data_IF_075922982385
#
_entry.id   IF_075922982385
#
_cell.length_a   1.000
_cell.length_b   1.000
_cell.length_c   1.000
_cell.angle_alpha   90.00
_cell.angle_beta   90.00
_cell.angle_gamma   90.00
#
_symmetry.space_group_name_H-M   'P 1'
#
loop_
_entity.id
_entity.type
_entity.pdbx_description
1 polymer ?
#
# COMPACT_ATOMS: atom_id res chain seq x y z
N UNK A 1 1.02 20.14 23.25
CA UNK A 1 0.92 21.12 22.49
C UNK A 1 1.51 21.00 21.65
N UNK A 2 1.43 21.26 20.27
CA UNK A 2 2.33 20.91 18.78
C UNK A 2 2.70 22.17 18.36
N UNK A 3 3.97 21.87 17.85
CA UNK A 3 4.52 23.34 17.00
C UNK A 3 5.19 22.69 15.27
N UNK A 4 4.69 23.51 14.47
CA UNK A 4 4.98 22.92 12.98
C UNK A 4 5.47 23.90 12.53
N UNK A 5 7.08 23.54 11.55
CA UNK A 5 7.48 25.05 10.77
C UNK A 5 8.18 24.34 10.12
N UNK A 6 8.24 25.00 8.64
CA UNK A 6 8.86 24.85 7.39
C UNK A 6 9.67 25.87 6.87
N UNK A 7 10.66 26.43 6.52
CA UNK A 7 11.68 27.58 5.89
C UNK A 7 12.40 26.59 4.62
N UNK A 8 12.62 27.43 3.62
CA UNK A 8 13.06 26.82 1.91
C UNK A 8 13.73 27.50 1.29
N UNK A 9 14.85 27.72 1.02
CA UNK A 9 15.92 28.48 -0.13
C UNK A 9 16.08 27.93 -1.15
N UNK A 10 15.93 28.29 -2.52
CA UNK A 10 16.15 27.60 -3.67
C UNK A 10 15.72 25.97 -3.85
N UNK A 11 16.37 24.98 -4.18
CA UNK A 11 15.99 24.08 -4.23
C UNK A 11 15.86 23.18 -2.47
N UNK A 12 16.09 23.77 -1.59
CA UNK A 12 16.02 23.29 -0.47
C UNK A 12 15.02 23.42 0.49
N UNK A 13 14.14 22.41 1.66
CA UNK A 13 13.63 22.90 2.35
C UNK A 13 14.40 22.45 3.66
N UNK A 14 14.08 22.69 4.86
CA UNK A 14 13.69 22.20 6.26
C UNK A 14 12.51 22.48 7.04
N UNK A 15 12.17 21.33 7.55
CA UNK A 15 10.64 21.51 8.72
C UNK A 15 10.81 20.85 9.71
N UNK A 16 10.24 20.73 10.21
CA UNK A 16 9.82 20.28 12.02
C UNK A 16 8.90 20.15 12.58
N UNK A 17 8.28 18.82 12.92
CA UNK A 17 7.26 18.81 13.87
C UNK A 17 7.67 18.45 15.27
N UNK A 18 7.16 19.25 16.17
CA UNK A 18 6.88 19.08 17.54
C UNK A 18 6.15 18.61 18.10
N UNK A 19 5.62 17.64 19.64
CA UNK A 19 4.21 17.45 20.00
C UNK A 19 4.95 17.41 21.86
N UNK A 20 4.66 17.88 22.82
CA UNK A 20 4.78 18.04 23.81
C UNK A 20 3.60 17.49 24.83
N UNK A 21 3.69 16.01 25.32
CA UNK A 21 2.74 15.64 26.00
C UNK A 21 3.09 16.25 27.72
N UNK A 22 2.06 15.95 28.34
CA UNK A 22 1.90 16.76 29.51
C UNK A 22 0.93 15.66 30.39
N UNK A 23 1.69 14.88 31.09
CA UNK A 23 0.30 14.52 31.79
C UNK A 23 -0.03 15.60 33.28
N UNK A 24 -0.87 15.27 33.47
CA UNK A 24 -1.52 16.22 34.48
C UNK A 24 -0.91 15.74 35.94
N UNK A 25 0.58 17.12 35.90
CA UNK A 25 1.25 16.88 36.77
C UNK A 25 2.96 16.16 37.01
N UNK A 26 3.28 16.00 35.19
CA UNK A 26 4.43 15.38 34.88
C UNK A 26 5.43 16.48 34.06
N UNK A 27 6.85 16.16 34.17
CA UNK A 27 7.60 17.01 33.29
C UNK A 27 7.44 16.64 31.89
N UNK A 28 7.30 17.49 31.21
CA UNK A 28 6.15 17.12 29.78
C UNK A 28 7.51 16.46 29.02
N UNK A 29 6.87 15.57 28.46
CA UNK A 29 7.85 14.78 26.98
C UNK A 29 7.45 15.13 26.15
N UNK A 30 8.71 15.25 25.10
CA UNK A 30 8.59 16.06 23.72
C UNK A 30 9.09 15.07 22.92
N UNK A 31 8.30 14.48 22.27
CA UNK A 31 8.48 14.39 20.52
C UNK A 31 8.74 15.12 19.30
N UNK A 32 9.71 14.91 18.66
CA UNK A 32 9.22 15.44 16.80
C UNK A 32 10.19 14.52 15.59
N UNK A 33 10.20 15.13 14.88
CA UNK A 33 10.80 15.35 13.52
C UNK A 33 12.26 16.39 13.61
N UNK A 34 12.92 16.44 12.63
CA UNK A 34 13.20 17.39 11.68
C UNK A 34 13.36 16.54 10.05
N UNK A 35 13.25 17.33 8.98
CA UNK A 35 13.70 16.98 7.87
C UNK A 35 14.24 17.99 7.28
N UNK A 36 15.01 17.40 6.39
CA UNK A 36 15.69 18.48 5.40
C UNK A 36 15.46 17.53 3.85
N UNK A 37 15.04 18.52 3.39
CA UNK A 37 13.99 18.67 1.69
C UNK A 37 15.02 18.83 0.50
N UNK A 38 15.67 17.78 -0.31
CA UNK A 38 15.94 18.48 -1.85
C UNK A 38 15.26 18.39 -2.79
N UNK A 39 14.45 19.21 -3.46
CA UNK A 39 13.39 19.64 -5.00
C UNK A 39 14.02 19.61 -6.26
N UNK A 40 14.18 19.03 -7.17
CA UNK A 40 14.42 19.36 -8.62
C UNK A 40 13.66 18.96 -9.73
N UNK A 41 13.85 19.35 -10.95
CA UNK A 41 13.00 18.75 -12.00
C UNK A 41 13.21 17.38 -12.14
N UNK A 42 12.36 16.46 -11.71
CA UNK A 42 12.43 14.74 -11.99
C UNK A 42 12.95 13.86 -10.79
N UNK A 43 13.63 14.86 -9.77
CA UNK A 43 14.48 14.42 -8.65
C UNK A 43 13.92 15.18 -7.25
N UNK A 44 13.13 14.24 -6.16
CA UNK A 44 12.61 14.83 -4.56
C UNK A 44 13.80 13.68 -3.81
N UNK A 45 14.72 14.18 -3.03
CA UNK A 45 15.28 14.15 -2.09
C UNK A 45 14.89 14.24 -0.63
N UNK A 46 14.69 13.54 0.62
CA UNK A 46 14.79 14.19 1.85
C UNK A 46 15.33 12.85 3.27
N UNK A 47 15.77 13.68 4.00
CA UNK A 47 16.30 12.76 5.03
C UNK A 47 15.94 13.35 6.21
N UNK A 48 14.77 12.51 6.80
CA UNK A 48 14.20 12.81 8.23
C UNK A 48 14.66 12.42 9.59
N UNK A 49 15.13 12.94 10.50
CA UNK A 49 15.45 12.69 11.97
C UNK A 49 14.19 12.59 12.49
N UNK A 50 13.66 11.31 13.48
CA UNK A 50 12.81 11.87 14.42
C UNK A 50 13.01 11.12 15.48
N UNK A 51 12.73 11.35 16.58
CA UNK A 51 12.90 11.13 17.87
C UNK A 51 11.70 10.95 19.06
N UNK A 52 10.99 10.12 19.53
CA UNK A 52 9.78 9.39 20.30
C UNK A 52 10.55 8.70 21.24
N UNK A 53 10.39 9.84 22.88
CA UNK A 53 10.51 8.69 24.08
C UNK A 53 9.72 7.80 24.31
N UNK A 54 10.28 6.76 24.83
CA UNK A 54 9.31 5.64 25.54
C UNK A 54 8.21 6.12 26.14
N UNK A 55 8.12 7.25 27.22
CA UNK A 55 7.27 7.91 27.73
C UNK A 55 6.69 9.02 27.19
N UNK A 56 6.37 8.92 25.97
CA UNK A 56 5.54 10.03 24.91
C UNK A 56 4.30 9.35 24.41
N UNK A 57 3.23 10.03 25.62
CA UNK A 57 2.01 9.50 25.00
C UNK A 57 1.02 10.35 24.30
N UNK A 58 0.24 10.59 24.01
CA UNK A 58 -0.42 11.41 23.16
C UNK A 58 -2.46 11.01 23.24
N UNK A 59 -3.17 11.46 24.12
CA UNK A 59 -4.37 11.33 24.00
C UNK A 59 -5.63 11.82 22.81
N UNK A 60 -4.40 12.59 22.13
CA UNK A 60 -5.22 13.10 20.70
C UNK A 60 -4.88 12.86 19.40
N UNK A 61 -3.90 11.79 19.62
CA UNK A 61 -3.04 11.33 18.17
C UNK A 61 -2.52 9.64 18.26
N UNK A 62 -2.76 8.92 17.17
CA UNK A 62 -1.88 7.78 17.62
C UNK A 62 -1.01 7.69 17.37
N UNK A 63 0.11 7.27 18.14
CA UNK A 63 1.65 7.12 17.96
C UNK A 63 2.03 5.76 17.96
N UNK A 64 2.34 5.02 16.76
CA UNK A 64 2.23 3.78 16.20
C UNK A 64 3.71 3.27 16.82
N UNK A 65 4.75 4.18 17.40
CA UNK A 65 5.75 3.93 17.90
C UNK A 65 6.22 4.65 18.68
N UNK A 66 6.48 3.61 20.30
CA UNK A 66 7.02 4.67 21.40
C UNK A 66 8.70 4.25 21.49
N UNK A 67 9.82 4.97 21.76
CA UNK A 67 10.91 4.60 22.13
C UNK A 67 11.71 4.08 21.27
N UNK A 68 11.71 5.25 20.20
CA UNK A 68 12.24 5.26 18.87
C UNK A 68 12.97 6.71 18.26
N UNK A 69 14.33 6.52 17.81
CA UNK A 69 14.60 7.45 17.51
C UNK A 69 15.43 6.82 16.07
N UNK A 70 15.80 8.04 15.18
CA UNK A 70 17.24 7.87 14.38
C UNK A 70 16.55 8.46 13.00
N UNK A 71 16.69 8.17 11.57
CA UNK A 71 16.59 8.47 10.59
C UNK A 71 16.41 7.97 9.79
N UNK A 72 15.41 8.05 8.93
CA UNK A 72 15.02 7.82 7.04
C UNK A 72 15.13 8.66 6.12
N UNK A 73 15.86 7.95 5.43
CA UNK A 73 16.16 9.16 3.76
C UNK A 73 14.64 8.64 2.85
N UNK A 74 14.34 9.00 2.17
CA UNK A 74 13.74 9.20 0.47
C UNK A 74 14.23 9.47 -0.44
N UNK A 75 14.18 9.02 -1.46
CA UNK A 75 14.86 9.53 -2.80
C UNK A 75 13.95 8.70 -3.79
N UNK A 76 13.38 9.84 -4.80
CA UNK A 76 12.64 9.30 -6.10
C UNK A 76 13.41 10.52 -6.97
N UNK A 77 13.31 9.85 -8.19
CA UNK A 77 13.49 10.04 -9.91
C UNK A 77 12.72 9.40 -10.70
N UNK A 78 11.75 10.37 -11.05
CA UNK A 78 10.61 10.12 -11.90
C UNK A 78 11.42 11.12 -13.55
N UNK A 79 11.43 10.62 -14.46
CA UNK A 79 11.28 11.08 -15.80
C UNK A 79 10.25 10.45 -16.96
N UNK A 80 9.68 11.47 -17.30
CA UNK A 80 8.83 11.30 -18.59
C UNK A 80 9.81 11.57 -20.24
N UNK A 81 9.80 10.47 -21.08
CA UNK A 81 10.51 10.81 -22.12
C UNK A 81 9.78 10.98 -22.72
N UNK A 82 10.43 11.94 -24.20
CA UNK A 82 9.72 12.37 -24.83
C UNK A 82 9.84 11.43 -26.54
N UNK A 83 10.92 11.01 -26.28
CA UNK A 83 11.23 10.16 -27.34
C UNK A 83 11.77 8.67 -27.16
N UNK A 84 12.48 7.56 -28.12
CA UNK A 84 12.53 6.53 -27.93
C UNK A 84 11.76 5.27 -27.64
N UNK A 85 11.98 4.11 -26.72
CA UNK A 85 10.84 2.95 -26.56
C UNK A 85 9.88 3.09 -25.49
N UNK A 86 11.58 3.28 -24.48
CA UNK A 86 10.76 3.79 -22.90
C UNK A 86 10.09 5.31 -23.42
N UNK A 87 8.69 5.57 -22.29
CA UNK A 87 7.68 6.52 -22.07
C UNK A 87 7.96 7.18 -20.72
N UNK A 88 8.05 6.11 -19.97
CA UNK A 88 8.67 6.24 -18.49
C UNK A 88 10.02 5.86 -17.82
N UNK A 89 10.24 6.12 -16.92
CA UNK A 89 11.10 5.78 -15.73
C UNK A 89 10.91 6.34 -14.10
N UNK A 90 11.08 5.59 -13.31
CA UNK A 90 10.79 6.12 -12.32
C UNK A 90 11.49 4.71 -11.58
N UNK A 91 12.05 5.41 -10.44
CA UNK A 91 12.99 4.74 -9.15
C UNK A 91 12.93 5.40 -7.91
N UNK A 92 12.65 4.82 -7.28
CA UNK A 92 12.51 5.46 -5.33
C UNK A 92 13.86 4.39 -4.46
N UNK A 93 14.23 4.98 -3.46
CA UNK A 93 15.00 4.59 -2.32
C UNK A 93 14.60 5.13 -1.31
N UNK A 94 14.15 4.02 -0.20
CA UNK A 94 14.21 4.50 0.83
C UNK A 94 15.19 3.61 1.85
N UNK A 95 15.78 4.65 2.73
CA UNK A 95 16.60 4.11 3.76
C UNK A 95 16.63 4.01 5.07
N UNK A 96 16.57 3.62 6.31
CA UNK A 96 15.98 3.15 7.23
C UNK A 96 17.06 3.30 8.54
N UNK A 97 17.26 3.95 9.79
CA UNK A 97 18.03 3.33 10.94
C UNK A 97 17.75 4.23 11.94
N UNK A 98 16.99 3.27 12.81
CA UNK A 98 16.02 3.30 14.13
C UNK A 98 17.17 2.49 14.94
N UNK A 99 16.71 3.04 16.33
CA UNK A 99 17.30 2.77 17.63
C UNK A 99 15.88 2.74 18.62
N UNK A 100 16.12 2.17 19.65
CA UNK A 100 15.70 2.21 20.58
C UNK A 100 16.44 3.31 21.97
N UNK A 101 15.72 3.71 22.59
CA UNK A 101 17.07 4.71 23.68
C UNK A 101 17.79 3.91 24.73
N UNK A 102 17.27 2.66 24.75
CA UNK A 102 18.69 2.31 25.49
C UNK A 102 19.82 1.27 24.53
N UNK A 103 19.59 1.89 22.58
CA UNK A 103 20.24 1.43 22.45
C UNK A 103 20.38 -0.01 21.28
N UNK A 104 19.15 -0.29 21.37
CA UNK A 104 18.25 -1.52 20.76
C UNK A 104 18.30 -1.23 19.41
N UNK A 105 18.74 -1.75 18.37
CA UNK A 105 18.52 -1.73 17.24
C UNK A 105 16.92 -2.23 16.65
N UNK A 106 16.29 -1.43 16.57
CA UNK A 106 14.98 -1.15 16.09
C UNK A 106 14.41 -1.79 14.59
N UNK A 107 15.41 -0.93 13.24
CA UNK A 107 14.60 -1.16 12.22
C UNK A 107 16.12 -0.43 11.33
N UNK A 108 16.40 -1.12 10.42
CA UNK A 108 17.77 -0.55 9.74
C UNK A 108 17.73 -1.25 8.16
N UNK A 109 18.02 -0.20 7.43
CA UNK A 109 17.93 -1.25 5.72
C UNK A 109 17.91 -0.51 4.43
N UNK A 110 17.15 -0.39 3.69
CA UNK A 110 16.79 0.47 2.62
C UNK A 110 16.35 -0.70 1.54
N UNK A 111 14.66 -0.15 1.11
CA UNK A 111 14.67 -0.65 -0.23
C UNK A 111 14.43 0.20 -1.23
N UNK A 112 14.73 -0.21 -2.47
CA UNK A 112 14.24 0.60 -3.66
C UNK A 112 13.10 -0.57 -4.57
N UNK A 113 12.71 0.80 -5.16
CA UNK A 113 11.80 0.30 -6.20
C UNK A 113 12.16 0.72 -7.64
N UNK A 114 11.90 0.31 -9.17
CA UNK A 114 12.70 0.88 -10.15
C UNK A 114 11.48 0.35 -11.17
N UNK A 115 10.64 1.02 -11.93
CA UNK A 115 10.31 0.88 -13.18
C UNK A 115 10.34 1.74 -14.09
N UNK A 116 9.97 1.16 -15.54
CA UNK A 116 9.95 1.24 -16.89
C UNK A 116 8.86 1.01 -17.50
N UNK A 117 8.21 1.70 -18.26
CA UNK A 117 7.14 2.47 -19.05
C UNK A 117 7.34 2.13 -20.30
N UNK A 118 6.59 1.34 -21.36
CA UNK A 118 7.37 1.21 -22.67
C UNK A 118 5.83 2.17 -23.43
N UNK A 119 6.68 2.42 -24.92
CA UNK A 119 5.44 3.01 -25.27
C UNK A 119 4.20 2.22 -26.65
N UNK A 120 5.04 0.86 -25.77
CA UNK A 120 3.55 -0.69 -26.13
C UNK A 120 2.77 -0.35 -24.80
N UNK A 121 3.01 0.53 -24.45
CA UNK A 121 1.91 -0.03 -22.93
C UNK A 121 2.19 -0.84 -22.04
N UNK A 122 3.74 -1.14 -21.95
CA UNK A 122 4.13 -2.51 -21.10
C UNK A 122 4.95 -1.91 -19.90
N UNK A 123 4.12 -2.31 -18.77
CA UNK A 123 5.51 -1.88 -17.66
C UNK A 123 5.82 -2.81 -17.13
N UNK A 124 7.28 -2.85 -17.06
CA UNK A 124 8.49 -3.25 -16.07
C UNK A 124 8.52 -3.22 -14.86
N UNK A 125 8.91 -3.40 -13.90
CA UNK A 125 9.24 -3.31 -12.40
C UNK A 125 9.79 -4.38 -11.81
N UNK A 126 10.48 -3.97 -10.42
CA UNK A 126 11.39 -4.31 -9.73
C UNK A 126 11.52 -4.10 -8.32
N UNK A 127 11.94 -4.40 -7.31
CA UNK A 127 12.03 -3.88 -6.13
C UNK A 127 12.91 -5.16 -5.65
N UNK A 128 13.97 -4.06 -4.43
CA UNK A 128 14.72 -4.60 -3.57
C UNK A 128 14.64 -4.15 -1.85
N UNK A 129 14.78 -5.29 -1.09
CA UNK A 129 14.37 -4.72 -0.08
C UNK A 129 15.34 -5.64 0.83
N UNK A 130 16.18 -4.65 2.03
CA UNK A 130 17.18 -5.48 2.55
C UNK A 130 17.35 -4.70 3.89
N UNK A 131 16.25 -5.07 5.14
CA UNK A 131 15.99 -4.56 6.24
C UNK A 131 16.28 -5.35 7.49
N UNK A 132 16.40 -5.06 8.80
CA UNK A 132 16.42 -5.99 9.62
C UNK A 132 15.48 -4.98 10.69
N UNK A 133 14.70 -5.92 11.27
CA UNK A 133 13.82 -5.40 12.07
C UNK A 133 13.80 -6.30 13.42
N UNK A 134 14.07 -4.82 14.32
CA UNK A 134 14.30 -6.28 15.65
C UNK A 134 15.26 -7.56 15.60
N UNK A 135 16.27 -7.03 15.24
CA UNK A 135 17.07 -8.31 14.54
C UNK A 135 16.99 -9.45 13.25
N UNK A 136 15.56 -9.56 13.25
CA UNK A 136 15.28 -10.07 12.43
C UNK A 136 15.07 -9.78 10.98
N UNK A 137 16.12 -10.37 10.31
CA UNK A 137 16.54 -9.99 8.50
C UNK A 137 15.32 -10.53 7.99
N UNK A 138 15.39 -9.35 6.71
CA UNK A 138 14.62 -9.41 6.05
C UNK A 138 15.77 -9.12 4.65
N UNK A 139 15.60 -10.27 3.58
CA UNK A 139 16.52 -9.63 1.71
C UNK A 139 14.97 -9.89 0.86
N UNK A 140 14.42 -9.42 0.62
CA UNK A 140 13.39 -9.71 -0.42
C UNK A 140 13.57 -9.31 -2.35
N UNK A 141 13.63 -9.63 -2.84
CA UNK A 141 13.66 -9.16 -4.38
C UNK A 141 12.39 -9.40 -4.85
N UNK A 142 11.88 -8.27 -5.85
CA UNK A 142 10.50 -8.38 -7.09
C UNK A 142 10.88 -8.32 -8.34
N UNK A 143 10.16 -9.13 -8.94
CA UNK A 143 10.20 -8.54 -10.59
C UNK A 143 8.78 -8.62 -10.94
N UNK A 144 8.22 -7.51 -11.66
CA UNK A 144 6.77 -7.83 -12.35
C UNK A 144 6.58 -7.19 -13.38
N UNK A 145 5.45 -7.42 -13.84
CA UNK A 145 5.22 -6.85 -15.50
C UNK A 145 3.70 -6.19 -15.39
N UNK A 146 3.26 -5.09 -16.25
CA UNK A 146 1.85 -5.11 -16.90
C UNK A 146 2.09 -4.77 -18.14
N UNK A 147 0.71 -5.47 -19.02
CA UNK A 147 0.39 -5.57 -20.27
C UNK A 147 -1.10 -4.46 -19.96
N UNK A 148 -0.90 -3.60 -21.32
CA UNK A 148 -1.94 -2.28 -21.21
C UNK A 148 -1.88 -1.36 -20.01
N UNK A 149 -0.76 -1.25 -19.13
CA UNK A 149 -0.43 -0.36 -18.21
C UNK A 149 -1.71 0.97 -18.04
N UNK A 150 -1.47 1.78 -19.30
CA UNK A 150 -2.62 2.53 -18.91
C UNK A 150 -4.30 2.30 -19.42
N UNK A 151 -4.52 0.85 -19.62
CA UNK A 151 -6.12 0.76 -19.63
C UNK A 151 -6.51 -0.25 -18.39
N UNK A 152 -7.45 0.16 -17.80
CA UNK A 152 -7.59 -0.66 -16.47
C UNK A 152 -8.66 -1.44 -17.11
N UNK A 153 -9.29 -1.51 -18.18
CA UNK A 153 -10.72 -2.53 -18.93
C UNK A 153 -9.85 -3.18 -19.50
N UNK A 154 -8.67 -3.53 -19.54
CA UNK A 154 -8.01 -4.51 -20.11
C UNK A 154 -5.97 -4.89 -19.77
N UNK A 155 -6.18 -4.73 -18.47
CA UNK A 155 -5.02 -4.78 -17.88
C UNK A 155 -4.38 -6.34 -17.53
N UNK A 156 -3.46 -6.54 -17.86
CA UNK A 156 -2.72 -7.92 -17.11
C UNK A 156 -1.36 -8.01 -16.60
N UNK A 157 -1.48 -8.71 -15.76
CA UNK A 157 -0.06 -8.57 -15.04
C UNK A 157 0.24 -9.87 -14.07
N UNK A 158 1.62 -9.68 -13.46
CA UNK A 158 1.68 -10.89 -12.59
C UNK A 158 3.14 -9.87 -11.76
N UNK A 159 3.49 -10.89 -11.00
CA UNK A 159 4.76 -10.43 -10.20
C UNK A 159 5.21 -12.02 -9.54
N UNK A 160 6.53 -12.12 -9.37
CA UNK A 160 7.92 -13.18 -8.90
C UNK A 160 8.13 -12.15 -7.41
N UNK A 161 8.00 -12.67 -6.30
CA UNK A 161 8.84 -12.11 -5.52
C UNK A 161 9.80 -13.05 -4.78
N UNK A 162 11.09 -13.11 -4.35
CA UNK A 162 11.79 -14.26 -3.59
C UNK A 162 12.94 -13.52 -2.60
N UNK A 163 13.21 -14.27 -1.55
CA UNK A 163 13.68 -14.06 -0.86
C UNK A 163 14.18 -14.55 0.81
N UNK A 164 14.59 -13.77 1.64
CA UNK A 164 14.17 -14.27 2.78
C UNK A 164 13.43 -13.57 4.02
N UNK A 165 12.73 -13.87 4.68
CA UNK A 165 12.29 -13.43 5.87
C UNK A 165 12.54 -13.45 7.17
N UNK A 166 12.97 -13.24 8.23
CA UNK A 166 13.38 -13.32 9.38
C UNK A 166 14.57 -15.25 9.55
N UNK A 167 15.63 -14.95 8.41
CA UNK A 167 15.98 -16.17 7.77
C UNK A 167 16.00 -17.17 7.62
N UNK A 168 14.10 -17.14 7.68
CA UNK A 168 13.28 -17.98 6.40
C UNK A 168 13.50 -17.82 4.80
N UNK A 169 13.84 -18.99 4.25
CA UNK A 169 12.93 -18.80 2.96
C UNK A 169 11.77 -18.42 2.30
N UNK A 170 11.81 -17.11 1.81
CA UNK A 170 10.13 -16.93 1.42
C UNK A 170 10.24 -16.84 -0.11
N UNK A 171 8.62 -16.74 -0.47
CA UNK A 171 8.56 -16.93 -1.77
C UNK A 171 7.30 -16.39 -2.13
N UNK A 172 7.04 -15.54 -3.04
CA UNK A 172 5.70 -14.89 -3.47
C UNK A 172 5.08 -14.75 -5.35
N UNK A 173 4.33 -15.15 -5.68
CA UNK A 173 3.56 -15.23 -7.12
C UNK A 173 2.50 -14.45 -7.13
N UNK A 174 2.12 -13.47 -7.45
CA UNK A 174 0.75 -13.27 -8.09
C UNK A 174 0.57 -12.94 -9.23
N UNK A 175 -1.15 -13.00 -9.65
CA UNK A 175 -1.18 -12.33 -11.33
C UNK A 175 -2.81 -12.03 -10.81
N UNK A 176 -2.71 -11.07 -12.00
CA UNK A 176 -4.14 -10.45 -11.94
C UNK A 176 -4.39 -10.34 -13.47
N UNK A 177 -5.67 -9.99 -13.55
CA UNK A 177 -6.12 -9.70 -15.27
C UNK A 177 -7.53 -8.92 -14.80
N UNK A 178 -7.70 -7.51 -15.86
CA UNK A 178 -9.02 -7.04 -15.64
C UNK A 178 -9.34 -7.29 -16.73
N UNK A 179 -10.63 -7.35 -17.47
CA UNK A 179 -11.14 -7.09 -18.83
C UNK A 179 -12.77 -6.73 -18.46
N UNK A 180 -12.89 -5.39 -19.47
CA UNK A 180 -14.55 -5.71 -19.89
C UNK A 180 -14.85 -6.01 -21.07
N UNK A 181 -15.10 -7.18 -21.25
CA UNK A 181 -16.32 -7.78 -22.29
C UNK A 181 -16.87 -7.44 -22.69
N UNK A 182 -17.66 -6.74 -22.04
CA UNK A 182 -18.92 -5.84 -22.56
C UNK A 182 -19.35 -4.50 -22.40
N UNK A 183 -19.58 -3.67 -22.70
CA UNK A 183 -20.39 -2.31 -22.43
C UNK A 183 -21.32 -2.18 -20.67
N UNK A 184 -20.25 -2.07 -20.25
CA UNK A 184 -20.98 -2.18 -18.23
C UNK A 184 -20.38 -3.32 -17.88
N UNK A 185 -19.99 -4.63 -18.62
CA UNK A 185 -19.48 -6.08 -17.85
C UNK A 185 -17.65 -5.51 -17.86
N UNK A 186 -17.85 -5.86 -16.53
CA UNK A 186 -16.01 -5.96 -16.00
C UNK A 186 -16.12 -7.26 -15.19
N UNK A 187 -14.49 -7.98 -15.97
CA UNK A 187 -14.08 -8.86 -15.37
C UNK A 187 -12.83 -8.51 -14.78
N UNK A 188 -12.91 -9.24 -13.47
CA UNK A 188 -11.19 -9.43 -12.55
C UNK A 188 -11.06 -10.87 -12.11
N UNK A 189 -9.43 -11.04 -12.23
CA UNK A 189 -9.04 -12.22 -11.74
C UNK A 189 -8.26 -11.53 -11.03
N UNK A 190 -7.97 -12.58 -9.42
CA UNK A 190 -6.35 -12.02 -9.23
C UNK A 190 -6.04 -13.59 -8.68
N UNK A 191 -4.62 -13.36 -8.53
CA UNK A 191 -4.34 -15.32 -8.10
C UNK A 191 -3.20 -14.66 -7.10
N UNK A 192 -2.79 -15.42 -5.45
CA UNK A 192 -1.65 -15.14 -5.35
C UNK A 192 -1.53 -16.83 -4.63
N UNK A 193 0.27 -16.82 -4.79
CA UNK A 193 0.57 -18.32 -3.98
C UNK A 193 1.78 -17.49 -3.20
N UNK A 194 2.05 -17.42 -2.21
CA UNK A 194 2.69 -17.39 -1.08
C UNK A 194 3.43 -18.68 0.13
N UNK A 195 4.72 -18.44 0.04
CA UNK A 195 5.34 -19.76 0.70
C UNK A 195 6.16 -18.77 1.46
N UNK A 196 5.82 -18.87 3.04
CA UNK A 196 6.36 -18.61 3.95
C UNK A 196 6.27 -19.31 5.15
N UNK A 197 6.49 -20.30 5.94
CA UNK A 197 6.16 -21.14 7.24
C UNK A 197 4.79 -21.97 6.97
N UNK A 198 4.69 -22.65 5.47
CA UNK A 198 3.25 -23.03 4.97
C UNK A 198 2.91 -22.08 3.63
N UNK A 199 1.84 -22.83 3.12
CA UNK A 199 1.91 -22.24 2.10
C UNK A 199 0.20 -21.75 1.83
N UNK A 200 0.29 -20.48 1.49
CA UNK A 200 -0.96 -20.00 1.29
C UNK A 200 -1.59 -19.61 -0.10
N UNK A 201 -2.59 -20.00 -0.58
CA UNK A 201 -2.86 -19.52 -2.06
C UNK A 201 -4.72 -19.37 -1.79
N UNK A 202 -4.66 -18.52 -2.76
CA UNK A 202 -5.98 -17.33 -2.88
C UNK A 202 -5.70 -17.13 -4.55
N UNK A 203 -6.87 -17.53 -4.54
CA UNK A 203 -7.83 -16.69 -5.92
C UNK A 203 -9.29 -16.44 -6.03
N UNK A 204 -9.50 -15.18 -6.65
CA UNK A 204 -10.39 -14.24 -6.53
C UNK A 204 -10.88 -13.91 -8.24
N UNK A 205 -12.43 -14.35 -8.42
CA UNK A 205 -12.72 -13.77 -9.36
C UNK A 205 -13.72 -12.78 -8.94
N UNK A 206 -13.96 -11.60 -9.99
CA UNK A 206 -15.21 -10.34 -9.59
C UNK A 206 -15.82 -10.32 -11.30
N UNK A 207 -17.08 -10.03 -10.88
CA UNK A 207 -17.73 -9.92 -12.25
C UNK A 207 -18.46 -8.34 -11.77
N UNK A 208 -19.05 -7.67 -12.47
CA UNK A 208 -19.49 -6.64 -12.18
C UNK A 208 -20.48 -5.79 -13.62
N UNK A 209 -21.49 -6.29 -13.55
CA UNK A 209 -22.35 -5.60 -14.67
C UNK A 209 -22.93 -3.96 -14.09
N UNK A 210 -22.62 -3.16 -14.50
CA UNK A 210 -23.50 -1.76 -14.73
C UNK A 210 -24.39 -1.61 -15.92
N UNK A 211 -25.78 -1.93 -15.13
CA UNK A 211 -26.98 -2.20 -16.20
C UNK A 211 -27.70 -0.89 -16.58
N UNK A 212 -27.33 0.29 -15.86
CA UNK A 212 -28.09 2.14 -16.24
C UNK A 212 -26.80 2.44 -14.89
N UNK A 213 -27.49 3.90 -14.74
CA UNK A 213 -26.86 5.06 -13.88
C UNK A 213 -26.91 5.28 -12.29
N UNK A 214 -27.65 3.77 -12.41
CA UNK A 214 -28.59 3.71 -10.55
C UNK A 214 -28.08 1.82 -10.00
N UNK A 215 -27.82 1.55 -11.66
CA UNK A 215 -28.44 0.19 -11.05
C UNK A 215 -27.09 -0.38 -11.50
N UNK A 216 -26.71 -1.60 -10.97
CA UNK A 216 -25.30 -2.69 -10.90
C UNK A 216 -25.42 -3.94 -10.32
N UNK A 217 -25.21 -5.02 -10.80
CA UNK A 217 -24.62 -6.40 -10.42
C UNK A 217 -23.16 -6.51 -10.30
N UNK A 218 -22.73 -6.69 -8.85
CA UNK A 218 -21.97 -7.25 -8.41
C UNK A 218 -21.42 -8.98 -7.79
N UNK A 219 -20.64 -9.33 -8.41
CA UNK A 219 -19.87 -10.88 -7.82
C UNK A 219 -18.84 -10.49 -7.21
N UNK A 220 -18.30 -11.89 -6.05
CA UNK A 220 -17.12 -11.72 -5.63
C UNK A 220 -17.36 -13.89 -5.65
N UNK A 221 -16.00 -14.27 -6.07
CA UNK A 221 -15.96 -15.43 -6.08
C UNK A 221 -14.55 -15.71 -5.18
N UNK A 222 -14.14 -16.09 -4.16
CA UNK A 222 -13.03 -16.24 -3.48
C UNK A 222 -12.52 -17.64 -2.84
N UNK A 223 -11.78 -18.34 -3.46
CA UNK A 223 -10.76 -19.47 -2.76
C UNK A 223 -9.60 -19.47 -1.96
N UNK A 224 -9.59 -19.32 -0.78
CA UNK A 224 -8.40 -19.97 0.13
C UNK A 224 -8.49 -20.83 0.52
N UNK A 225 -7.09 -21.51 0.48
CA UNK A 225 -6.42 -22.89 0.81
C UNK A 225 -7.55 -24.06 1.30
N UNK A 226 -8.08 -24.36 0.21
CA UNK A 226 -9.70 -25.08 -0.13
C UNK A 226 -10.69 -24.77 0.35
N UNK A 227 -10.92 -23.65 1.29
CA UNK A 227 -11.85 -22.87 1.78
C UNK A 227 -12.57 -21.90 0.40
N UNK A 228 -14.30 -22.06 0.17
CA UNK A 228 -14.66 -21.30 -0.66
C UNK A 228 -15.56 -20.73 -0.29
N UNK A 229 -15.25 -19.18 -0.27
CA UNK A 229 -16.75 -18.37 -0.42
C UNK A 229 -17.48 -17.13 -1.65
N UNK A 230 -17.87 -16.63 -1.56
CA UNK A 230 -18.70 -15.68 -2.67
C UNK A 230 -20.00 -15.55 -2.23
N UNK A 231 -19.94 -14.49 -2.85
CA UNK A 231 -21.79 -13.33 -3.12
C UNK A 231 -22.00 -13.07 -4.05
N UNK A 232 -23.21 -12.61 -4.55
CA UNK A 232 -23.46 -11.83 -5.79
C UNK A 232 -24.58 -11.01 -4.66
N UNK A 233 -24.35 -9.74 -5.70
CA UNK A 233 -24.74 -8.24 -5.01
C UNK A 233 -25.97 -7.18 -6.09
N UNK A 234 -27.07 -6.96 -5.97
CA UNK A 234 -27.50 -5.97 -6.75
C UNK A 234 -27.62 -4.97 -5.73
N UNK A 235 -27.17 -3.93 -6.50
CA UNK A 235 -27.20 -2.36 -5.58
C UNK A 235 -27.89 -1.75 -6.64
N UNK A 236 -29.15 -0.84 -6.37
CA UNK A 236 -29.66 0.34 -6.69
C UNK A 236 -29.40 1.61 -5.53
N UNK A 237 -27.93 2.59 -6.56
CA UNK A 237 -27.42 3.83 -6.01
C UNK A 237 -27.81 5.18 -6.13
N UNK A 238 -27.48 6.81 -6.16
CA UNK A 238 -28.04 7.47 -6.52
C UNK A 238 -28.97 8.47 -6.94
N UNK A 239 -30.05 7.98 -6.59
CA UNK A 239 -31.52 8.59 -7.34
C UNK A 239 -32.50 9.48 -6.40
N UNK A 240 -32.10 8.79 -5.13
CA UNK A 240 -32.54 9.73 -3.97
C UNK A 240 -32.25 9.90 -2.05
N UNK A 241 -30.88 9.92 -2.36
CA UNK A 241 -30.25 10.07 -1.09
C UNK A 241 -30.29 8.61 0.04
N UNK A 242 -31.22 7.32 -0.69
CA UNK A 242 -31.41 6.13 -0.26
C UNK A 242 -30.55 5.42 -1.32
N UNK A 243 -29.78 4.29 -0.77
CA UNK A 243 -29.21 3.27 -1.60
C UNK A 243 -29.58 1.91 -1.01
N UNK A 244 -29.82 0.89 -1.78
CA UNK A 244 -30.35 -0.84 -1.42
C UNK A 244 -29.26 -1.67 -2.04
N UNK A 245 -29.13 -2.47 -1.69
CA UNK A 245 -27.97 -3.88 -1.60
C UNK A 245 -29.50 -4.72 -1.00
N UNK A 246 -29.07 -6.11 -2.39
CA UNK A 246 -29.73 -7.06 -2.29
C UNK A 246 -28.75 -8.46 -2.51
N UNK A 247 -28.29 -8.41 -2.06
CA UNK A 247 -26.89 -9.73 -1.16
C UNK A 247 -27.27 -10.96 -1.18
N UNK A 248 -27.10 -11.89 -1.87
CA UNK A 248 -27.23 -13.58 -1.85
C UNK A 248 -25.52 -13.97 -1.36
N UNK A 249 -25.50 -14.58 -0.53
CA UNK A 249 -24.24 -14.77 0.14
C UNK A 249 -23.89 -14.56 1.08
N UNK A 250 -22.97 -14.40 1.76
CA UNK A 250 -22.34 -14.05 3.03
C UNK A 250 -20.70 -13.58 2.71
N UNK A 251 -20.49 -12.17 2.83
CA UNK A 251 -19.35 -11.61 1.99
C UNK A 251 -18.35 -11.77 3.25
N UNK A 252 -18.69 -11.61 4.10
CA UNK A 252 -17.91 -11.66 5.37
C UNK A 252 -17.70 -12.96 6.09
N UNK A 253 -18.42 -13.61 5.53
CA UNK A 253 -18.18 -15.87 6.28
C UNK A 253 -17.07 -16.41 5.46
N UNK A 254 -16.20 -17.70 6.25
CA UNK A 254 -14.62 -17.67 5.75
C UNK A 254 -15.56 -19.15 4.67
N UNK A 255 -16.75 -19.21 4.57
CA UNK A 255 -17.24 -20.23 4.06
C UNK A 255 -18.32 -19.31 2.70
N UNK A 256 -19.21 -19.97 2.00
CA UNK A 256 -20.86 -20.11 1.38
C UNK A 256 -21.61 -20.26 2.31
N UNK A 257 -22.29 -18.97 2.16
CA UNK A 257 -23.77 -19.51 3.34
C UNK A 257 -24.85 -19.41 2.16
N UNK A 258 -25.67 -20.13 2.38
CA UNK A 258 -27.11 -19.72 1.95
C UNK A 258 -27.92 -18.89 2.06
N UNK A 259 -27.66 -17.83 2.01
CA UNK A 259 -28.72 -16.66 2.66
C UNK A 259 -28.62 -15.36 1.85
N UNK A 260 -29.86 -14.64 1.99
CA UNK A 260 -30.35 -13.60 1.32
C UNK A 260 -30.05 -12.25 2.24
N UNK A 261 -29.82 -11.07 2.52
CA UNK A 261 -29.44 -9.92 3.00
C UNK A 261 -30.23 -8.83 1.95
N UNK A 262 -30.93 -8.19 2.92
CA UNK A 262 -31.04 -6.60 2.41
C UNK A 262 -30.37 -5.67 3.47
N UNK A 263 -29.58 -4.55 2.67
CA UNK A 263 -28.88 -3.30 3.42
C UNK A 263 -29.74 -2.03 2.52
N UNK A 264 -29.88 -1.31 3.26
CA UNK A 264 -30.64 0.25 3.47
C UNK A 264 -29.53 1.00 3.90
N UNK A 265 -29.10 2.07 2.87
CA UNK A 265 -28.51 3.21 3.31
C UNK A 265 -29.09 4.43 3.33
N UNK A 266 -29.69 5.47 3.83
CA UNK A 266 -30.54 7.00 3.76
C UNK A 266 -29.10 7.77 4.29
N UNK A 267 -28.85 9.09 4.01
CA UNK A 267 -27.98 9.91 4.29
C UNK A 267 -29.66 10.71 4.85
N UNK A 268 -29.20 11.30 6.00
CA UNK A 268 -29.90 12.35 6.63
C UNK A 268 -28.91 13.67 6.64
#
# INVERSE_FOLDING_TARGET
MGFSGEVGRGNYSISTNLANSRDLGGKGVTAGDLSLMYSVPHWYSMVQYEWIPPDFSSPLAFVPWTDRRGAYSYSEYNMQYRRGPIRQFHTDLFATYYEDYDGGQQEKGAESYTSFVTRSDIRLQGSIARKTYYGAPENIQSVGFTLNDSNRYKRFGGSYEWGERDGQSSRFVSAYASYRALKGLDLGLNFSLFDFDGQDRLGIVTVSYEMGPFDSISGRYVSRDGSRNGYLAYRHSGGSGMEYFVIVGDPNAPRWRNRVSLKVVWAF
#
